data_IF_149509370475
#
_entry.id   IF_149509370475
#
_cell.length_a   1.000
_cell.length_b   1.000
_cell.length_c   1.000
_cell.angle_alpha   90.00
_cell.angle_beta   90.00
_cell.angle_gamma   90.00
#
_symmetry.space_group_name_H-M   'P 1'
#
loop_
_entity.id
_entity.type
_entity.pdbx_description
1 polymer ?
#
# COMPACT_ATOMS: atom_id res chain seq x y z
N UNK A 1 11.10 20.41 -23.93
CA UNK A 1 10.42 20.17 -23.05
C UNK A 1 9.25 18.72 -22.84
N UNK A 2 10.13 17.24 -23.13
CA UNK A 2 9.32 15.84 -22.85
C UNK A 2 10.29 15.43 -21.84
N UNK A 3 11.15 16.10 -21.60
CA UNK A 3 12.04 15.25 -20.52
C UNK A 3 11.34 15.18 -19.16
N UNK A 4 10.96 16.13 -18.75
CA UNK A 4 9.64 16.61 -17.22
C UNK A 4 8.64 15.66 -17.56
N UNK A 5 8.23 15.46 -18.62
CA UNK A 5 6.76 15.15 -18.41
C UNK A 5 7.19 13.17 -18.82
N UNK A 6 8.21 12.83 -18.90
CA UNK A 6 8.42 11.39 -19.13
C UNK A 6 9.24 10.89 -17.57
N UNK A 7 9.73 11.60 -16.41
CA UNK A 7 9.40 11.61 -15.46
C UNK A 7 8.82 11.68 -14.47
N UNK A 8 7.79 12.53 -14.49
CA UNK A 8 6.73 12.64 -13.91
C UNK A 8 5.74 11.33 -14.50
N UNK A 9 5.46 10.83 -15.36
CA UNK A 9 4.73 9.45 -15.99
C UNK A 9 5.45 8.33 -15.35
N UNK A 10 7.20 8.07 -15.28
CA UNK A 10 7.69 7.13 -14.73
C UNK A 10 7.64 7.41 -13.27
N UNK A 11 7.48 8.31 -12.69
CA UNK A 11 7.20 8.65 -10.82
C UNK A 11 5.46 8.15 -10.92
N UNK A 12 4.81 8.33 -11.42
CA UNK A 12 3.20 7.98 -11.34
C UNK A 12 3.14 6.15 -11.71
N UNK A 13 3.41 5.57 -12.53
CA UNK A 13 3.61 4.32 -12.72
C UNK A 13 4.29 3.61 -11.14
N UNK A 14 5.75 3.88 -10.86
CA UNK A 14 6.12 3.98 -9.77
C UNK A 14 5.16 3.44 -8.74
N UNK A 15 4.41 5.10 -8.61
CA UNK A 15 3.46 4.64 -7.45
C UNK A 15 2.39 3.57 -7.50
N UNK A 16 1.86 3.11 -8.82
CA UNK A 16 0.73 2.71 -9.15
C UNK A 16 1.17 1.42 -8.93
N UNK A 17 2.70 0.95 -9.14
CA UNK A 17 3.25 -0.35 -9.00
C UNK A 17 2.97 -0.77 -7.65
N UNK A 18 3.08 0.42 -6.82
CA UNK A 18 3.57 -0.04 -4.97
C UNK A 18 1.89 -0.51 -4.63
N UNK A 19 0.83 0.16 -5.28
CA UNK A 19 -0.12 -0.01 -5.00
C UNK A 19 -0.55 -1.13 -5.03
N UNK A 20 -0.72 -1.66 -6.48
CA UNK A 20 -0.80 -2.46 -7.01
C UNK A 20 -0.27 -4.26 -6.44
N UNK A 21 1.12 -4.05 -6.58
CA UNK A 21 1.47 -5.05 -5.75
C UNK A 21 1.03 -5.41 -4.04
N UNK A 22 0.53 -4.15 -2.98
CA UNK A 22 -0.07 -3.99 -2.25
C UNK A 22 -1.76 -4.19 -1.89
N UNK A 23 -1.87 -4.43 -3.19
CA UNK A 23 -3.91 -4.39 -3.53
C UNK A 23 -3.76 -6.25 -4.17
N UNK A 24 -3.06 -6.51 -4.92
CA UNK A 24 -3.08 -7.84 -5.18
C UNK A 24 -3.18 -9.19 -3.71
N UNK A 25 -2.71 -8.62 -3.04
CA UNK A 25 -3.26 -9.49 -1.58
C UNK A 25 -4.43 -9.58 -1.09
N UNK A 26 -5.10 -10.94 -0.74
CA UNK A 26 -6.04 -11.03 -0.21
C UNK A 26 -6.89 -10.59 1.31
N UNK A 27 -7.56 -9.73 1.28
CA UNK A 27 -8.23 -9.22 2.47
C UNK A 27 -7.38 -7.75 2.38
N UNK A 28 -7.07 -7.61 1.45
CA UNK A 28 -6.67 -6.09 1.34
C UNK A 28 -7.79 -5.18 0.34
N UNK A 29 -8.38 -4.29 1.57
CA UNK A 29 -9.57 -2.98 0.78
C UNK A 29 -8.72 -2.06 -0.46
N UNK A 30 -8.00 -1.74 0.59
CA UNK A 30 -7.27 -0.68 -0.16
C UNK A 30 -5.73 -0.35 0.03
N UNK A 31 -5.29 0.09 -0.96
CA UNK A 31 -3.56 0.82 -0.64
C UNK A 31 -3.43 1.76 -1.22
N UNK A 32 -2.14 2.80 -0.49
CA UNK A 32 -2.20 4.47 -1.32
C UNK A 32 -0.34 4.32 -0.89
N UNK A 33 0.39 4.57 -1.95
CA UNK A 33 1.65 4.79 -2.08
C UNK A 33 1.87 6.47 -1.73
N UNK A 34 2.25 7.08 -0.45
CA UNK A 34 1.75 8.47 0.11
C UNK A 34 3.07 8.49 0.41
N UNK A 35 3.29 9.77 0.77
CA UNK A 35 5.33 10.36 0.92
C UNK A 35 6.13 10.20 -0.22
N UNK A 36 5.54 10.04 -1.46
CA UNK A 36 6.46 10.27 -2.32
C UNK A 36 7.18 8.99 -2.75
N UNK A 37 6.18 7.97 -2.34
CA UNK A 37 6.67 6.45 -2.28
C UNK A 37 7.21 5.75 -1.25
N UNK A 38 7.32 6.61 -0.55
CA UNK A 38 8.14 5.87 0.77
C UNK A 38 7.47 5.36 1.51
N UNK A 39 6.11 5.55 1.91
CA UNK A 39 5.50 4.74 2.53
C UNK A 39 3.88 4.01 1.93
N UNK A 40 4.02 2.99 1.94
CA UNK A 40 2.80 2.41 1.72
C UNK A 40 1.85 1.90 2.47
N UNK A 41 0.53 2.66 2.54
CA UNK A 41 -0.58 2.05 3.74
C UNK A 41 -1.82 1.56 3.01
N UNK A 42 -1.99 0.93 3.52
CA UNK A 42 -3.02 -0.65 3.53
C UNK A 42 -4.20 -1.16 4.34
N UNK A 43 -5.40 -0.65 4.32
CA UNK A 43 -6.43 -0.89 4.47
C UNK A 43 -6.87 -2.32 4.45
N UNK A 44 -7.12 -3.06 5.48
CA UNK A 44 -7.41 -4.49 5.00
C UNK A 44 -8.88 -4.75 5.82
N UNK A 45 -9.78 -5.82 5.18
CA UNK A 45 -11.28 -5.84 5.79
C UNK A 45 -11.12 -6.32 7.15
N UNK A 46 -11.56 -5.52 8.13
CA UNK A 46 -11.10 -6.24 9.64
C UNK A 46 -12.25 -8.08 9.67
N UNK A 47 -13.17 -8.28 9.11
CA UNK A 47 -13.24 -9.67 9.44
C UNK A 47 -12.86 -10.54 8.42
N UNK A 48 -11.52 -10.40 7.52
CA UNK A 48 -10.95 -11.23 6.55
C UNK A 48 -9.43 -11.65 7.08
N UNK A 49 -8.85 -10.44 8.18
CA UNK A 49 -7.42 -10.15 8.68
C UNK A 49 -7.70 -10.02 10.03
N UNK A 50 -6.94 -10.87 10.51
CA UNK A 50 -6.61 -10.72 12.33
C UNK A 50 -5.66 -9.75 12.44
N UNK A 51 -5.39 -9.54 13.94
CA UNK A 51 -4.37 -8.55 13.96
C UNK A 51 -2.69 -9.52 13.84
N UNK A 52 -2.75 -10.62 14.01
CA UNK A 52 -1.49 -11.29 13.28
C UNK A 52 -1.40 -11.45 11.71
N UNK A 53 -2.62 -11.94 11.52
CA UNK A 53 -2.78 -11.43 9.73
C UNK A 53 -2.26 -10.16 9.42
N UNK A 54 -2.73 -9.12 9.91
CA UNK A 54 -2.21 -7.62 9.58
C UNK A 54 -0.59 -7.87 9.44
N UNK A 55 -0.09 -8.50 10.69
CA UNK A 55 1.26 -8.28 10.49
C UNK A 55 2.02 -8.80 9.47
N UNK A 56 1.59 -10.30 9.59
CA UNK A 56 2.12 -10.83 8.19
C UNK A 56 1.77 -10.53 7.22
N UNK A 57 0.52 -9.85 6.65
CA UNK A 57 0.88 -9.00 5.53
C UNK A 57 1.99 -8.05 5.46
N UNK A 58 2.28 -7.37 6.32
CA UNK A 58 2.93 -6.41 6.55
C UNK A 58 4.28 -6.94 5.87
N UNK A 59 5.11 -8.20 6.37
CA UNK A 59 5.92 -8.44 6.28
C UNK A 59 5.90 -8.89 4.90
N UNK A 60 4.72 -9.71 4.14
CA UNK A 60 5.12 -10.45 3.13
C UNK A 60 4.57 -8.97 1.58
N UNK A 61 4.55 -8.27 2.07
CA UNK A 61 4.31 -6.84 1.09
C UNK A 61 5.53 -6.53 0.78
N UNK A 62 5.91 -6.39 2.20
CA UNK A 62 7.75 -5.79 2.11
C UNK A 62 8.18 -6.59 0.80
N UNK A 63 8.36 -8.09 1.59
CA UNK A 63 8.84 -9.06 0.76
C UNK A 63 8.79 -9.02 -0.81
N UNK A 64 7.51 -8.87 -1.35
CA UNK A 64 6.77 -9.07 -2.35
C UNK A 64 7.64 -7.28 -3.26
N UNK A 65 7.47 -6.36 -2.51
CA UNK A 65 7.90 -4.83 -3.14
C UNK A 65 9.81 -5.19 -3.16
N UNK A 66 10.50 -5.51 -2.86
CA UNK A 66 11.64 -5.89 -3.14
C UNK A 66 11.64 -7.01 -3.70
N UNK A 67 11.26 -7.76 -4.46
CA UNK A 67 10.97 -8.98 -5.22
C UNK A 67 11.16 -8.55 -6.60
N UNK A 68 9.50 -7.59 -6.81
CA UNK A 68 9.09 -6.74 -8.03
C UNK A 68 9.58 -5.72 -8.59
N UNK A 69 10.43 -4.35 -7.36
CA UNK A 69 10.43 -3.12 -7.58
C UNK A 69 12.10 -2.95 -7.51
N UNK A 70 12.17 -2.49 -7.94
CA UNK A 70 13.88 -1.53 -7.84
C UNK A 70 13.57 -0.50 -7.25
N UNK A 71 13.28 -0.31 -5.89
CA UNK A 71 13.22 1.00 -5.21
C UNK A 71 14.95 0.97 -4.29
N UNK A 72 15.35 1.99 -4.36
CA UNK A 72 16.74 2.30 -3.69
C UNK A 72 15.99 2.86 -2.12
N UNK A 73 16.61 2.37 -1.12
CA UNK A 73 16.44 2.42 0.21
C UNK A 73 15.05 1.77 0.69
N UNK A 74 14.88 2.53 2.05
CA UNK A 74 13.68 1.88 2.49
C UNK A 74 12.15 2.54 2.38
N UNK A 75 10.83 1.33 2.14
CA UNK A 75 9.77 1.80 2.40
C UNK A 75 9.16 1.24 3.42
N UNK A 76 8.63 1.97 4.13
CA UNK A 76 7.62 1.51 5.39
C UNK A 76 6.30 1.31 4.59
N UNK A 77 5.63 -0.03 5.35
CA UNK A 77 4.69 -0.58 5.06
C UNK A 77 3.50 -0.49 6.66
N UNK A 78 2.41 -0.04 6.31
CA UNK A 78 1.67 0.05 7.41
C UNK A 78 0.62 -0.36 6.91
N UNK A 79 0.19 -1.54 7.81
CA UNK A 79 -1.01 -2.04 7.61
C UNK A 79 -2.39 -1.44 8.82
N UNK A 80 -3.52 -1.34 8.51
CA UNK A 80 -4.58 -0.64 9.45
C UNK A 80 -5.73 -1.34 9.02
N UNK A 81 -6.16 -2.00 9.98
CA UNK A 81 -7.35 -2.54 10.53
C UNK A 81 -8.30 -1.89 11.22
N UNK A 82 -9.45 -1.65 10.69
CA UNK A 82 -9.99 -0.17 11.23
C UNK A 82 -11.53 -1.15 11.01
N UNK A 83 -12.38 -1.06 12.12
CA UNK A 83 -13.59 -1.11 12.47
C UNK A 83 -14.41 0.27 12.34
N UNK A 84 -15.43 0.30 11.39
CA UNK A 84 -16.13 1.86 11.72
C UNK A 84 -17.83 1.73 12.24
N UNK A 85 -18.25 2.08 13.05
CA UNK A 85 -19.70 2.41 14.09
C UNK A 85 -19.85 3.50 13.61
N UNK A 86 -21.21 3.90 12.84
CA UNK A 86 -21.75 5.10 12.72
C UNK A 86 -23.42 4.95 13.04
N UNK A 87 -23.59 5.91 14.01
CA UNK A 87 -24.97 6.81 14.46
C UNK A 87 -25.62 7.87 14.16
N UNK A 88 -26.60 7.89 13.92
CA UNK A 88 -27.03 9.46 13.59
C UNK A 88 -28.22 9.29 14.72
N UNK A 89 -28.00 11.12 15.83
CA UNK A 89 -28.77 11.10 16.35
C UNK A 89 -29.90 12.12 15.30
N UNK A 90 -31.56 11.97 15.64
CA UNK A 90 -32.12 12.60 14.74
C UNK A 90 -32.30 14.08 15.94
#
# INVERSE_FOLDING_TARGET
PGARREMLEAYIKRLEALESVATSFKGVQKAYAIQAGREVRILVKPEAIDDLGAMRLARDVVKKIQETLDYPGQIKVTVIRETRAVEYAR
#
